data_IF_425859324335
#
_entry.id   IF_425859324335
#
_cell.length_a   1.000
_cell.length_b   1.000
_cell.length_c   1.000
_cell.angle_alpha   90.00
_cell.angle_beta   90.00
_cell.angle_gamma   90.00
#
_symmetry.space_group_name_H-M   'P 1'
#
loop_
_entity.id
_entity.type
_entity.pdbx_description
1 polymer ?
#
# COMPACT_ATOMS: atom_id res chain seq x y z
N UNK A 1 -5.11 -6.40 -13.30
CA UNK A 1 -5.03 -5.28 -12.25
C UNK A 1 -4.92 -5.94 -11.50
N UNK A 2 -3.82 -5.72 -10.66
CA UNK A 2 -2.69 -6.25 -9.66
C UNK A 2 -3.10 -4.76 -8.35
N UNK A 3 -4.74 -5.67 -7.48
CA UNK A 3 -4.80 -4.97 -6.65
C UNK A 3 -3.91 -4.24 -5.43
N UNK A 4 -2.32 -4.67 -5.72
CA UNK A 4 -1.50 -3.93 -4.78
C UNK A 4 -0.65 -3.11 -5.77
N UNK A 5 -1.65 -2.74 -6.99
CA UNK A 5 -0.49 -1.53 -7.92
C UNK A 5 -1.25 -0.47 -6.98
N UNK A 6 -2.24 -0.31 -6.69
CA UNK A 6 -2.58 0.78 -5.56
C UNK A 6 -1.71 1.62 -4.69
N UNK A 7 -0.81 2.55 -4.72
CA UNK A 7 0.07 3.52 -3.35
C UNK A 7 -0.89 3.13 -2.09
N UNK A 8 -0.32 2.62 -0.90
CA UNK A 8 -0.81 3.05 0.13
C UNK A 8 -0.45 4.27 0.96
N UNK A 9 0.44 5.13 0.44
CA UNK A 9 1.26 6.65 0.76
C UNK A 9 1.88 6.92 -0.44
N UNK A 10 1.33 8.01 -0.55
CA UNK A 10 1.70 9.41 -1.32
C UNK A 10 2.75 10.21 -0.82
N UNK A 11 3.63 10.26 -1.05
CA UNK A 11 4.55 11.49 -0.58
C UNK A 11 4.88 12.26 -1.74
N UNK A 12 4.94 13.56 -1.22
CA UNK A 12 5.55 15.28 -1.80
C UNK A 12 6.40 15.28 -1.55
N UNK A 13 7.60 15.44 -2.20
CA UNK A 13 8.83 15.87 -1.59
C UNK A 13 8.82 17.53 -2.31
N UNK A 14 8.98 18.36 -1.95
CA UNK A 14 9.40 19.92 -2.53
C UNK A 14 10.23 21.03 -1.34
N UNK A 15 10.88 21.53 -2.39
CA UNK A 15 11.55 22.80 -1.49
C UNK A 15 11.56 24.07 -2.13
N UNK A 16 11.44 24.78 -2.13
CA UNK A 16 11.41 26.77 -2.34
C UNK A 16 13.21 27.20 -2.81
N UNK A 17 14.27 26.33 -2.13
CA UNK A 17 15.14 26.73 -2.37
C UNK A 17 16.42 25.54 -3.02
N UNK A 18 15.85 23.90 -3.53
CA UNK A 18 16.68 23.75 -3.89
C UNK A 18 16.28 23.26 -5.55
N UNK A 19 16.80 22.64 -6.21
CA UNK A 19 16.40 22.32 -7.61
C UNK A 19 15.59 21.26 -7.56
N UNK A 20 14.69 20.88 -8.78
CA UNK A 20 13.94 19.34 -8.70
C UNK A 20 15.02 17.82 -9.14
N UNK A 21 16.08 18.31 -9.13
CA UNK A 21 16.56 17.32 -9.24
C UNK A 21 17.39 17.35 -8.35
N UNK A 22 18.30 18.05 -7.04
CA UNK A 22 19.05 17.82 -5.93
C UNK A 22 17.35 17.29 -4.71
N UNK A 23 16.34 17.69 -5.48
CA UNK A 23 15.12 16.86 -4.61
C UNK A 23 14.85 15.62 -5.08
N UNK A 24 14.92 15.34 -6.24
CA UNK A 24 15.17 14.15 -7.23
C UNK A 24 16.19 12.96 -6.38
N UNK A 25 17.06 13.47 -6.23
CA UNK A 25 18.55 12.80 -5.55
C UNK A 25 18.49 12.66 -4.31
N UNK A 26 17.86 13.39 -3.50
CA UNK A 26 17.40 12.88 -2.58
C UNK A 26 16.58 11.82 -1.76
N UNK A 27 15.25 12.09 -2.71
CA UNK A 27 14.50 11.30 -3.00
C UNK A 27 14.38 9.79 -3.52
N UNK A 28 15.11 9.86 -4.25
CA UNK A 28 16.00 8.22 -4.91
C UNK A 28 16.95 7.78 -4.00
N UNK A 29 17.78 8.55 -3.52
CA UNK A 29 19.33 7.65 -2.71
C UNK A 29 18.91 7.48 -1.74
N UNK A 30 17.85 8.11 -0.70
CA UNK A 30 18.03 8.12 0.75
C UNK A 30 16.21 7.76 0.85
N UNK A 31 15.54 8.37 0.61
CA UNK A 31 14.04 8.00 1.29
C UNK A 31 13.55 6.97 0.38
N UNK A 32 13.78 6.49 -0.98
CA UNK A 32 12.94 5.62 -1.75
C UNK A 32 13.74 4.47 -1.17
N UNK A 33 14.97 4.27 -0.78
CA UNK A 33 15.70 3.04 -0.45
C UNK A 33 15.32 2.82 0.63
N UNK A 34 15.21 3.24 1.41
CA UNK A 34 14.97 3.24 3.32
C UNK A 34 13.58 3.09 3.30
N UNK A 35 12.85 3.21 2.70
CA UNK A 35 11.19 2.82 2.62
C UNK A 35 11.33 1.77 1.83
N UNK A 36 11.46 1.27 0.85
CA UNK A 36 11.67 -0.35 0.26
C UNK A 36 12.11 -1.16 0.91
N UNK A 37 13.19 -1.09 2.31
CA UNK A 37 13.62 -1.76 3.14
C UNK A 37 12.59 -2.09 4.50
N UNK A 38 11.65 -1.49 4.12
CA UNK A 38 10.99 -1.74 5.04
C UNK A 38 9.48 -3.08 4.90
N UNK A 39 9.64 -3.72 5.92
CA UNK A 39 8.51 -4.72 5.94
C UNK A 39 7.42 -4.66 5.64
N UNK A 40 7.40 -5.36 4.54
CA UNK A 40 5.73 -5.69 3.87
C UNK A 40 5.44 -4.36 2.90
N UNK A 41 6.82 -3.78 2.30
CA UNK A 41 6.64 -2.59 1.03
C UNK A 41 7.06 -2.92 0.03
N UNK A 42 6.39 -3.35 -1.20
CA UNK A 42 6.82 -4.10 -2.04
C UNK A 42 7.74 -2.99 -3.53
N UNK A 43 7.26 -1.68 -3.52
CA UNK A 43 7.36 -0.95 -4.48
C UNK A 43 7.32 0.22 -3.97
N UNK A 44 8.34 1.18 -4.21
CA UNK A 44 8.46 2.52 -4.16
C UNK A 44 8.96 2.82 -5.56
N UNK A 45 7.60 3.72 -6.22
CA UNK A 45 8.00 4.57 -7.95
C UNK A 45 7.88 5.94 -7.56
N UNK A 46 9.04 6.24 -8.39
CA UNK A 46 9.15 8.38 -8.32
C UNK A 46 8.12 8.46 -9.01
N UNK A 47 7.54 9.89 -9.11
CA UNK A 47 6.51 10.53 -10.30
C UNK A 47 7.49 12.11 -10.24
N UNK A 48 7.30 12.25 -11.16
CA UNK A 48 8.46 13.56 -11.97
C UNK A 48 9.40 13.52 -11.83
N UNK A 49 9.96 12.22 -12.12
CA UNK A 49 11.30 12.48 -11.95
C UNK A 49 11.93 13.01 -12.55
N UNK A 50 13.76 13.79 -11.95
CA UNK A 50 14.21 14.57 -12.61
C UNK A 50 15.61 14.21 -12.60
N UNK A 51 16.07 13.02 -12.75
CA UNK A 51 17.33 12.63 -12.52
C UNK A 51 18.36 13.86 -12.96
N UNK A 52 19.37 13.92 -11.80
CA UNK A 52 20.54 14.78 -12.11
C UNK A 52 21.11 14.33 -13.45
N UNK A 53 21.58 15.18 -13.89
CA UNK A 53 22.83 14.40 -15.11
C UNK A 53 23.35 15.82 -15.73
N UNK A 54 24.12 15.22 -16.15
CA UNK A 54 25.49 16.58 -16.90
C UNK A 54 24.67 16.19 -18.38
N UNK A 55 24.17 17.62 -18.69
CA UNK A 55 23.30 17.65 -20.88
C UNK A 55 24.51 18.37 -21.33
N UNK A 56 25.44 18.02 -22.19
CA UNK A 56 26.10 18.60 -23.19
C UNK A 56 25.57 18.71 -24.65
N UNK A 57 25.29 20.25 -24.84
CA UNK A 57 24.32 20.93 -25.58
C UNK A 57 25.45 21.36 -26.71
N UNK A 58 25.32 20.50 -27.76
CA UNK A 58 26.63 21.07 -28.67
C UNK A 58 25.82 21.99 -29.90
N UNK A 59 26.62 22.48 -30.31
CA UNK A 59 26.24 23.25 -31.89
C UNK A 59 26.21 22.58 -32.90
N UNK A 60 25.73 22.07 -33.79
CA UNK A 60 26.10 21.61 -35.03
C UNK A 60 26.92 22.33 -35.73
N UNK A 61 26.75 23.54 -36.23
CA UNK A 61 27.13 24.39 -37.37
C UNK A 61 28.97 24.71 -36.34
N UNK A 62 29.12 24.75 -35.04
CA UNK A 62 30.41 24.85 -34.86
C UNK A 62 31.19 23.54 -35.26
N UNK A 63 30.75 22.63 -34.41
CA UNK A 63 31.81 21.39 -34.16
C UNK A 63 31.95 20.87 -35.64
N UNK A 64 30.90 21.23 -36.81
CA UNK A 64 31.26 21.04 -38.38
C UNK A 64 32.38 22.13 -38.88
N UNK A 65 32.21 23.55 -38.34
CA UNK A 65 33.07 24.03 -38.73
C UNK A 65 35.05 23.29 -38.05
N UNK A 66 35.16 22.83 -37.29
CA UNK A 66 35.95 21.91 -36.56
C UNK A 66 36.46 20.59 -37.37
N UNK A 67 35.43 20.09 -38.23
CA UNK A 67 35.26 18.73 -38.82
C UNK A 67 35.07 17.58 -37.95
N UNK A 68 34.71 18.05 -36.82
CA UNK A 68 33.81 17.08 -35.74
C UNK A 68 32.11 16.88 -36.42
N UNK A 69 32.14 15.21 -35.82
CA UNK A 69 30.35 15.04 -35.83
C UNK A 69 30.04 14.85 -34.27
N UNK A 70 28.57 14.88 -34.05
CA UNK A 70 28.32 14.25 -32.84
C UNK A 70 28.60 13.07 -32.74
N UNK A 71 29.04 11.98 -33.35
CA UNK A 71 29.62 10.17 -32.63
C UNK A 71 31.12 11.00 -32.69
N UNK A 72 31.66 11.74 -33.07
CA UNK A 72 33.31 12.08 -32.30
C UNK A 72 32.99 12.43 -30.87
N UNK A 73 32.25 13.92 -30.43
CA UNK A 73 31.90 14.25 -29.29
C UNK A 73 31.59 13.02 -27.94
N UNK A 74 30.63 12.25 -28.69
CA UNK A 74 30.43 11.01 -28.05
C UNK A 74 31.39 10.38 -27.69
N UNK A 75 32.24 9.56 -28.06
CA UNK A 75 33.13 8.95 -28.36
C UNK A 75 34.39 9.52 -27.15
N UNK A 76 34.59 10.86 -27.57
CA UNK A 76 35.89 11.47 -26.75
C UNK A 76 34.83 11.73 -25.40
N UNK A 77 33.69 11.39 -25.18
CA UNK A 77 33.17 11.84 -23.42
C UNK A 77 33.08 10.44 -23.30
N UNK A 78 32.91 9.14 -23.88
CA UNK A 78 32.98 7.86 -23.11
C UNK A 78 34.67 7.71 -23.00
N UNK A 79 35.02 8.13 -23.60
CA UNK A 79 36.56 7.67 -23.92
C UNK A 79 37.49 8.71 -22.24
N UNK A 80 36.94 9.72 -22.01
CA UNK A 80 37.23 10.52 -20.83
C UNK A 80 36.99 10.23 -19.65
N UNK A 81 35.51 9.73 -19.26
CA UNK A 81 35.04 9.43 -18.42
C UNK A 81 35.14 7.74 -18.01
N UNK A 82 36.41 7.33 -18.17
CA UNK A 82 36.02 5.59 -17.88
C UNK A 82 36.92 5.49 -16.42
N UNK A 83 36.09 4.27 -15.80
CA UNK A 83 36.72 3.98 -14.41
C UNK A 83 37.38 2.27 -14.73
N UNK A 84 38.87 2.55 -15.55
CA UNK A 84 39.49 1.26 -15.76
C UNK A 84 40.37 1.11 -14.73
N UNK A 85 40.50 -0.21 -13.91
CA UNK A 85 41.77 -0.55 -12.97
C UNK A 85 42.91 -0.30 -14.05
N UNK A 86 44.28 0.27 -13.42
CA UNK A 86 45.70 1.34 -13.99
C UNK A 86 46.21 0.06 -13.63
N UNK A 87 46.05 -1.30 -12.66
CA UNK A 87 47.00 -1.96 -12.22
C UNK A 87 48.02 -2.14 -11.21
N UNK A 88 48.86 -3.26 -10.65
CA UNK A 88 49.54 -3.08 -10.05
C UNK A 88 51.09 -3.42 -9.70
N UNK A 89 51.58 -2.40 -8.85
CA UNK A 89 53.04 -3.06 -8.70
C UNK A 89 53.55 -3.77 -7.59
N UNK A 90 53.97 -5.08 -7.89
CA UNK A 90 54.36 -6.40 -7.28
C UNK A 90 55.40 -6.30 -7.16
N UNK A 91 56.10 -6.15 -5.31
CA UNK A 91 57.68 -6.47 -5.28
C UNK A 91 57.93 -7.33 -4.86
N UNK A 92 58.89 -7.89 -4.42
CA UNK A 92 59.32 -9.09 -3.47
C UNK A 92 59.07 -8.84 -1.86
N UNK A 93 58.45 -7.59 -1.48
CA UNK A 93 58.35 -7.02 -0.34
C UNK A 93 57.03 -6.58 -0.24
N UNK A 94 56.36 -6.07 -1.14
CA UNK A 94 55.39 -5.04 -0.84
C UNK A 94 55.10 -4.86 -2.40
N UNK A 95 53.57 -5.13 -2.04
CA UNK A 95 52.75 -4.40 -3.54
C UNK A 95 51.62 -3.08 -3.42
N UNK A 96 51.65 -2.67 -4.44
CA UNK A 96 51.31 -0.86 -4.64
C UNK A 96 49.81 -1.65 -5.67
N UNK A 97 48.88 -0.84 -5.15
CA UNK A 97 47.61 -0.66 -6.62
C UNK A 97 47.83 1.04 -7.16
N UNK A 98 48.17 0.88 -8.30
CA UNK A 98 47.35 2.34 -9.14
C UNK A 98 46.28 2.70 -9.15
N UNK A 99 45.99 3.73 -7.75
CA UNK A 99 44.68 4.36 -8.55
C UNK A 99 44.96 5.25 -8.99
N UNK A 100 44.03 5.67 -10.02
CA UNK A 100 43.61 7.00 -10.69
C UNK A 100 42.21 6.76 -11.24
N UNK A 101 41.75 7.56 -11.14
CA UNK A 101 40.17 8.05 -11.50
C UNK A 101 39.91 8.98 -12.10
N UNK A 102 39.84 8.60 -13.32
CA UNK A 102 39.12 9.12 -14.59
C UNK A 102 37.96 10.27 -14.57
N UNK A 103 37.31 9.80 -14.00
CA UNK A 103 36.03 10.19 -14.21
C UNK A 103 35.66 11.37 -14.04
N UNK A 104 34.66 12.16 -14.80
CA UNK A 104 34.64 13.43 -14.45
C UNK A 104 33.19 13.23 -14.05
N UNK A 105 32.77 14.14 -12.79
CA UNK A 105 31.79 14.24 -11.91
C UNK A 105 31.27 15.35 -12.10
N UNK A 106 31.88 16.53 -12.27
CA UNK A 106 30.68 17.94 -12.49
C UNK A 106 30.95 18.46 -13.79
N UNK A 107 29.70 19.09 -14.18
CA UNK A 107 29.43 19.99 -15.72
C UNK A 107 30.77 20.85 -16.00
N UNK A 108 31.63 21.18 -15.01
CA UNK A 108 32.85 22.14 -15.01
C UNK A 108 34.22 21.22 -16.02
N UNK A 109 34.38 20.23 -14.94
CA UNK A 109 35.13 19.11 -15.64
C UNK A 109 34.47 18.45 -17.18
N UNK A 110 33.53 18.50 -18.01
CA UNK A 110 33.09 18.20 -18.56
C UNK A 110 33.35 19.62 -19.62
N UNK A 111 33.04 20.77 -19.19
CA UNK A 111 32.94 21.43 -19.91
C UNK A 111 35.01 22.14 -20.54
N UNK A 112 35.55 21.42 -19.72
CA UNK A 112 36.85 21.48 -19.90
C UNK A 112 37.33 20.07 -20.91
N UNK A 113 36.96 19.13 -20.83
CA UNK A 113 37.50 18.18 -21.46
C UNK A 113 38.00 19.05 -22.93
N UNK A 114 39.16 18.22 -23.43
CA UNK A 114 39.50 18.53 -24.67
C UNK A 114 38.93 17.51 -25.83
N UNK A 115 38.72 18.45 -26.73
CA UNK A 115 37.56 17.24 -27.61
C UNK A 115 38.53 17.49 -29.33
N UNK A 116 39.37 18.62 -29.48
CA UNK A 116 40.51 18.25 -30.95
C UNK A 116 41.54 19.01 -30.46
N UNK A 117 42.90 19.15 -31.11
CA UNK A 117 43.89 20.06 -31.07
C UNK A 117 43.83 20.65 -32.67
N UNK A 118 43.37 21.62 -32.83
CA UNK A 118 43.88 22.65 -33.86
C UNK A 118 44.82 23.80 -34.44
N UNK A 119 45.97 23.01 -35.27
CA UNK A 119 47.22 24.07 -35.28
C UNK A 119 47.57 24.40 -33.36
N UNK A 120 47.77 23.46 -32.86
CA UNK A 120 48.66 23.23 -31.45
C UNK A 120 47.65 24.04 -30.27
N UNK A 121 46.48 24.30 -30.50
CA UNK A 121 45.32 24.81 -29.75
C UNK A 121 44.28 23.50 -29.34
N UNK A 122 44.50 23.27 -27.47
CA UNK A 122 43.31 22.59 -27.44
C UNK A 122 41.74 23.35 -27.51
N UNK A 123 41.32 22.45 -28.26
CA UNK A 123 39.40 22.83 -28.14
C UNK A 123 38.68 21.82 -27.67
N UNK A 124 38.41 22.85 -26.77
CA UNK A 124 37.14 22.03 -25.38
C UNK A 124 36.12 22.11 -25.96
N UNK A 125 34.96 21.45 -25.10
CA UNK A 125 33.58 21.30 -25.14
C UNK A 125 32.96 22.45 -25.03
N UNK A 126 33.34 23.34 -24.02
CA UNK A 126 32.82 24.55 -24.05
C UNK A 126 33.17 25.60 -24.96
N UNK A 127 33.70 25.38 -25.72
CA UNK A 127 33.93 26.19 -26.91
C UNK A 127 32.97 25.73 -28.19
N UNK A 128 32.40 24.52 -28.14
CA UNK A 128 31.41 24.33 -29.42
C UNK A 128 29.92 24.03 -28.78
N UNK A 129 29.54 24.08 -27.29
CA UNK A 129 28.70 24.18 -26.98
C UNK A 129 28.83 24.57 -25.46
N UNK A 130 27.43 24.17 -24.32
CA UNK A 130 27.21 24.13 -23.33
C UNK A 130 27.11 22.64 -22.20
N UNK A 131 27.79 22.77 -21.47
CA UNK A 131 27.52 22.09 -20.81
C UNK A 131 26.87 22.02 -19.13
N UNK A 132 25.70 21.72 -19.08
CA UNK A 132 24.99 22.10 -17.96
C UNK A 132 24.54 20.72 -17.20
N UNK A 133 24.32 21.33 -15.60
CA UNK A 133 23.86 20.55 -14.74
C UNK A 133 22.11 20.33 -15.08
N UNK A 134 21.58 19.44 -15.12
CA UNK A 134 19.88 19.40 -15.41
C UNK A 134 19.51 18.32 -15.19
N UNK A 135 17.99 17.97 -15.45
CA UNK A 135 17.69 16.79 -15.19
C UNK A 135 17.92 15.77 -16.55
N UNK A 136 17.82 14.48 -16.45
CA UNK A 136 17.90 13.61 -17.95
C UNK A 136 16.54 13.47 -18.27
N UNK A 137 15.74 14.04 -18.24
CA UNK A 137 14.58 14.11 -18.60
C UNK A 137 13.61 15.05 -18.31
N UNK A 138 13.44 16.49 -19.04
CA UNK A 138 13.15 17.72 -18.85
C UNK A 138 11.45 17.51 -18.74
N UNK A 139 11.29 16.80 -19.79
CA UNK A 139 9.73 16.46 -20.31
C UNK A 139 8.60 16.61 -19.26
N UNK A 140 9.72 15.31 -17.95
CA UNK A 140 8.57 14.92 -16.94
C UNK A 140 8.68 16.13 -15.79
N UNK A 141 7.54 16.11 -15.01
CA UNK A 141 7.70 17.19 -14.06
C UNK A 141 6.40 16.30 -13.27
N UNK A 142 5.84 16.86 -11.52
CA UNK A 142 4.98 16.42 -10.81
C UNK A 142 4.86 17.65 -10.20
N UNK A 143 3.50 17.79 -9.94
CA UNK A 143 3.40 18.85 -8.69
C UNK A 143 2.66 18.15 -7.40
N UNK A 144 2.98 18.98 -6.53
CA UNK A 144 1.54 19.39 -5.42
C UNK A 144 1.02 20.33 -5.34
N UNK A 145 -0.18 20.35 -5.89
CA UNK A 145 -1.19 21.69 -6.15
C UNK A 145 0.25 22.37 -6.82
N UNK A 146 0.35 23.74 -6.84
CA UNK A 146 0.64 24.91 -7.54
C UNK A 146 2.11 24.31 -7.47
N UNK A 147 2.79 23.67 -6.55
CA UNK A 147 4.37 23.66 -6.34
C UNK A 147 4.83 22.31 -7.03
N UNK A 148 6.10 22.73 -7.78
CA UNK A 148 6.67 21.36 -8.46
C UNK A 148 7.31 20.35 -6.97
N UNK A 149 7.09 19.56 -7.57
CA UNK A 149 7.35 18.20 -6.43
C UNK A 149 7.80 17.49 -7.15
N UNK A 150 8.79 16.28 -6.26
CA UNK A 150 8.76 14.93 -6.57
C UNK A 150 8.20 13.79 -5.66
N UNK A 151 7.06 13.22 -6.86
CA UNK A 151 6.03 12.34 -5.64
C UNK A 151 6.90 10.81 -5.50
N UNK A 152 6.35 10.11 -4.40
CA UNK A 152 7.23 9.20 -3.84
C UNK A 152 6.10 8.25 -3.80
N UNK A 153 5.26 7.37 -4.96
CA UNK A 153 4.36 6.48 -4.93
C UNK A 153 4.76 4.98 -3.81
N UNK A 154 4.09 4.72 -2.28
CA UNK A 154 4.66 3.67 -1.75
C UNK A 154 3.47 2.30 -1.95
N UNK A 155 3.63 1.23 -2.34
CA UNK A 155 3.02 0.20 -2.52
C UNK A 155 3.20 -1.05 -1.70
N UNK A 156 2.69 -1.83 -1.24
CA UNK A 156 2.68 -2.74 -0.04
C UNK A 156 2.52 -3.78 -1.32
N UNK A 157 3.71 -5.09 -0.73
CA UNK A 157 3.72 -6.42 -0.91
C UNK A 157 2.12 -7.18 -0.69
N UNK A 158 1.85 -8.08 -1.72
CA UNK A 158 1.13 -8.86 -1.74
C UNK A 158 0.16 -9.54 -0.39
N UNK A 159 -0.47 -9.51 0.48
CA UNK A 159 -1.04 -9.99 1.69
C UNK A 159 -0.46 -9.19 2.82
N UNK A 160 0.12 -7.84 2.70
CA UNK A 160 0.59 -7.21 4.07
C UNK A 160 -0.20 -6.51 3.83
N UNK A 161 -0.67 -6.08 5.57
CA UNK A 161 -1.58 -5.07 6.08
C UNK A 161 -0.84 -3.93 5.94
N UNK A 162 -1.86 -3.21 5.02
CA UNK A 162 -1.86 -1.50 4.59
C UNK A 162 -1.83 -0.82 5.85
N UNK A 163 -2.45 -0.99 7.10
CA UNK A 163 -2.35 0.19 7.72
C UNK A 163 -0.76 -0.21 8.76
N UNK A 164 -0.71 -1.64 9.00
CA UNK A 164 0.63 -1.63 9.46
C UNK A 164 2.02 -0.91 9.05
N UNK A 165 1.69 -1.43 7.15
CA UNK A 165 3.01 -1.13 6.22
C UNK A 165 2.70 0.66 6.38
N UNK A 166 2.01 0.95 6.41
CA UNK A 166 1.65 2.58 6.62
C UNK A 166 2.00 3.73 7.34
N UNK A 167 1.97 2.99 8.98
CA UNK A 167 2.26 3.09 10.06
C UNK A 167 4.08 3.08 10.65
N UNK A 168 4.39 1.64 9.88
CA UNK A 168 6.04 1.85 9.68
C UNK A 168 7.02 3.20 8.57
N UNK A 169 6.03 3.64 7.87
CA UNK A 169 6.42 4.44 6.62
C UNK A 169 6.69 5.37 7.66
N UNK A 170 5.40 5.78 8.04
CA UNK A 170 5.40 7.06 9.10
C UNK A 170 5.93 7.30 10.25
N UNK A 171 6.49 6.30 10.67
CA UNK A 171 7.55 6.11 11.47
C UNK A 171 8.84 6.31 11.28
N UNK A 172 9.04 5.92 10.20
CA UNK A 172 10.43 5.98 9.44
C UNK A 172 10.46 7.32 9.27
N UNK A 173 9.25 8.04 8.76
CA UNK A 173 9.29 9.75 8.09
C UNK A 173 10.08 10.63 9.41
N UNK A 174 8.93 9.84 10.60
CA UNK A 174 9.37 11.16 11.87
C UNK A 174 10.34 10.67 11.87
N UNK A 175 11.65 9.72 11.71
CA UNK A 175 12.81 9.40 12.54
C UNK A 175 13.75 10.08 11.87
N UNK A 176 13.50 9.92 9.91
CA UNK A 176 14.40 10.81 9.43
C UNK A 176 14.16 12.27 8.92
N UNK A 177 13.40 12.92 9.60
CA UNK A 177 12.62 14.11 9.91
C UNK A 177 13.65 15.12 9.98
N UNK A 178 14.65 14.64 10.78
CA UNK A 178 15.68 15.42 12.18
C UNK A 178 16.98 15.27 10.73
N UNK A 179 16.98 14.66 9.67
CA UNK A 179 18.38 14.52 9.10
C UNK A 179 17.77 15.36 7.83
N UNK A 180 16.68 15.45 7.30
CA UNK A 180 16.11 16.17 5.88
C UNK A 180 16.54 17.63 5.76
N UNK A 181 17.10 18.26 4.96
CA UNK A 181 17.73 19.25 5.20
C UNK A 181 16.66 20.17 5.23
N UNK A 182 16.80 21.68 6.31
CA UNK A 182 15.78 22.31 6.54
C UNK A 182 15.01 23.01 5.71
N UNK A 183 15.11 22.85 3.90
CA UNK A 183 14.94 23.67 2.94
C UNK A 183 13.62 22.74 2.12
N UNK A 184 13.82 21.43 2.68
CA UNK A 184 13.12 20.33 2.13
C UNK A 184 11.84 20.13 2.82
N UNK A 185 10.88 19.94 2.78
CA UNK A 185 9.46 19.63 2.70
C UNK A 185 9.30 18.27 2.83
N UNK A 186 8.68 17.34 3.10
CA UNK A 186 7.98 16.41 2.94
C UNK A 186 6.43 16.03 3.52
N UNK A 187 5.66 16.22 2.67
CA UNK A 187 4.30 15.87 2.75
C UNK A 187 3.41 14.44 2.42
N UNK A 188 2.28 14.24 3.58
CA UNK A 188 1.90 13.18 2.98
C UNK A 188 0.67 13.46 2.07
N UNK A 189 0.48 13.41 0.91
CA UNK A 189 -0.83 13.51 -0.36
C UNK A 189 -1.60 12.91 -0.43
N UNK A 190 -1.46 11.48 0.19
CA UNK A 190 -2.48 10.83 0.30
C UNK A 190 -2.08 9.18 1.06
N UNK A 191 -3.22 9.08 2.11
CA UNK A 191 -3.22 7.93 3.12
C UNK A 191 -4.01 7.02 3.04
N UNK A 192 -4.17 5.92 2.75
CA UNK A 192 -5.35 4.92 2.35
C UNK A 192 -5.69 4.78 3.70
N UNK A 193 -4.71 4.89 4.95
CA UNK A 193 -5.47 4.05 6.10
C UNK A 193 -6.73 4.86 6.83
N UNK A 194 -6.69 6.44 6.82
CA UNK A 194 -7.75 7.00 7.22
C UNK A 194 -8.68 6.74 6.60
N UNK A 195 -9.03 6.11 5.52
CA UNK A 195 -10.15 5.84 5.18
C UNK A 195 -10.47 4.48 5.46
N UNK A 196 -9.69 3.91 5.67
CA UNK A 196 -9.95 1.97 5.72
C UNK A 196 -10.00 1.84 7.44
N UNK A 197 -9.31 3.19 8.54
CA UNK A 197 -9.52 3.08 10.02
C UNK A 197 -11.30 3.78 10.05
N UNK A 198 -11.51 5.01 9.30
CA UNK A 198 -12.75 4.99 9.07
C UNK A 198 -13.60 4.29 8.83
N UNK A 199 -13.79 3.48 7.80
CA UNK A 199 -14.65 2.36 7.44
C UNK A 199 -14.75 1.09 8.61
N UNK A 200 -13.96 0.65 9.17
CA UNK A 200 -13.78 -0.29 10.30
C UNK A 200 -14.22 0.22 11.40
N UNK A 201 -13.96 1.77 11.80
CA UNK A 201 -14.49 2.64 13.31
C UNK A 201 -16.29 2.03 13.13
N UNK A 202 -16.55 3.25 11.74
CA UNK A 202 -17.86 3.05 11.51
C UNK A 202 -18.34 1.67 11.79
N UNK A 203 -18.21 0.66 10.69
CA UNK A 203 -19.00 -0.92 11.13
C UNK A 203 -18.65 -1.54 12.62
N UNK A 204 -18.14 -1.32 12.93
CA UNK A 204 -17.67 -1.30 14.42
C UNK A 204 -18.58 -0.85 14.97
N UNK A 205 -19.60 0.58 15.00
CA UNK A 205 -20.33 1.52 15.43
C UNK A 205 -21.68 0.74 14.92
N UNK A 206 -21.77 0.64 13.84
CA UNK A 206 -22.90 0.11 13.22
C UNK A 206 -23.37 -1.44 13.44
N UNK A 207 -22.69 -2.01 13.78
CA UNK A 207 -22.28 -3.89 14.14
C UNK A 207 -23.41 -3.45 16.05
N UNK A 208 -22.45 -2.83 16.91
CA UNK A 208 -22.60 -2.27 18.28
C UNK A 208 -24.03 -1.95 18.53
N UNK A 209 -24.49 -1.16 17.29
CA UNK A 209 -25.68 -0.22 17.37
C UNK A 209 -26.77 -1.62 16.85
N UNK A 210 -26.44 -2.24 15.63
CA UNK A 210 -27.73 -2.97 15.32
C UNK A 210 -27.62 -4.62 16.87
N UNK A 211 -26.92 -4.83 17.30
CA UNK A 211 -27.03 -5.63 18.71
C UNK A 211 -28.01 -5.18 19.83
N UNK A 212 -27.46 -3.41 20.11
CA UNK A 212 -28.39 -3.11 21.23
C UNK A 212 -29.90 -2.63 20.27
N UNK A 213 -29.95 -2.76 19.40
CA UNK A 213 -31.57 -2.37 18.62
C UNK A 213 -32.42 -3.89 18.75
N UNK A 214 -31.16 -4.88 18.69
CA UNK A 214 -32.25 -5.93 18.27
C UNK A 214 -32.49 -6.60 19.74
N UNK A 215 -31.58 -5.94 21.03
CA UNK A 215 -31.48 -6.15 22.06
C UNK A 215 -32.57 -5.37 22.67
N UNK A 216 -32.81 -4.51 22.48
CA UNK A 216 -33.68 -3.30 22.45
C UNK A 216 -35.34 -3.72 22.03
N UNK A 217 -35.56 -4.27 20.52
CA UNK A 217 -36.42 -4.63 20.11
C UNK A 217 -37.56 -5.82 20.81
N UNK A 218 -36.45 -7.06 21.19
CA UNK A 218 -36.61 -8.27 21.87
C UNK A 218 -36.81 -7.90 23.24
N UNK A 219 -36.35 -6.66 24.02
CA UNK A 219 -37.02 -6.68 25.15
C UNK A 219 -38.60 -6.34 24.95
N UNK A 220 -38.74 -5.19 24.27
CA UNK A 220 -39.88 -4.63 24.47
C UNK A 220 -40.87 -5.69 24.05
N UNK A 221 -40.92 -6.35 23.03
CA UNK A 221 -41.45 -7.93 22.73
C UNK A 221 -41.88 -8.73 23.80
N UNK A 222 -40.74 -9.04 24.81
CA UNK A 222 -40.93 -10.03 25.07
C UNK A 222 -41.31 -9.69 26.42
N UNK A 223 -40.70 -8.97 27.20
CA UNK A 223 -41.20 -8.36 28.60
C UNK A 223 -40.28 -9.20 29.47
N UNK A 224 -39.54 -9.88 29.70
CA UNK A 224 -38.77 -10.79 30.64
C UNK A 224 -37.50 -11.20 30.10
N UNK A 225 -36.64 -10.51 30.93
CA UNK A 225 -34.79 -10.33 30.98
C UNK A 225 -34.46 -11.41 30.57
N UNK A 226 -34.90 -12.81 31.25
CA UNK A 226 -34.45 -13.68 30.73
C UNK A 226 -34.77 -14.44 29.53
N UNK A 227 -35.51 -14.05 28.85
CA UNK A 227 -35.57 -14.51 27.36
C UNK A 227 -34.29 -13.15 26.29
N UNK A 228 -34.55 -11.85 26.65
CA UNK A 228 -33.66 -11.23 26.27
C UNK A 228 -32.23 -11.53 26.50
N UNK A 229 -31.72 -11.69 27.16
CA UNK A 229 -30.24 -12.24 27.92
C UNK A 229 -29.85 -13.25 26.95
N UNK A 230 -30.56 -14.09 25.89
CA UNK A 230 -29.93 -15.00 25.65
C UNK A 230 -29.85 -15.11 23.72
N UNK A 231 -30.34 -14.16 23.38
CA UNK A 231 -30.06 -13.35 21.85
C UNK A 231 -28.62 -12.40 22.35
N UNK A 232 -28.78 -11.32 23.85
CA UNK A 232 -27.21 -10.49 23.34
C UNK A 232 -26.45 -11.54 23.98
N UNK A 233 -26.37 -12.81 24.27
CA UNK A 233 -24.90 -13.53 24.12
C UNK A 233 -24.69 -14.17 23.20
N UNK A 234 -25.63 -14.90 22.40
CA UNK A 234 -25.21 -15.65 21.52
C UNK A 234 -24.76 -15.16 19.98
N UNK A 235 -25.68 -13.06 20.03
CA UNK A 235 -25.11 -12.66 19.06
C UNK A 235 -23.54 -12.03 18.85
N UNK A 236 -22.66 -11.56 19.69
CA UNK A 236 -21.72 -11.46 19.84
C UNK A 236 -20.52 -12.74 19.89
N UNK A 237 -20.87 -13.88 20.39
CA UNK A 237 -20.82 -15.04 20.58
C UNK A 237 -20.16 -15.58 19.36
N UNK A 238 -21.27 -15.67 18.02
CA UNK A 238 -21.34 -16.07 17.25
C UNK A 238 -20.31 -15.32 16.24
N UNK A 239 -20.39 -14.32 16.46
CA UNK A 239 -19.14 -12.87 15.83
C UNK A 239 -17.60 -13.55 16.09
N UNK A 240 -17.43 -13.44 17.34
CA UNK A 240 -16.03 -13.80 17.72
C UNK A 240 -15.80 -15.31 17.45
N UNK A 241 -16.51 -16.27 17.35
CA UNK A 241 -16.58 -17.20 16.53
C UNK A 241 -16.15 -17.36 15.04
N UNK A 242 -16.70 -16.44 14.59
CA UNK A 242 -16.79 -16.03 13.00
C UNK A 242 -15.22 -15.35 12.78
N UNK A 243 -15.18 -14.41 13.64
CA UNK A 243 -13.89 -13.96 13.74
C UNK A 243 -12.40 -14.67 13.59
N UNK A 244 -12.67 -15.85 14.58
CA UNK A 244 -12.05 -17.28 14.79
C UNK A 244 -11.63 -18.12 13.84
N UNK A 245 -12.81 -18.26 13.19
CA UNK A 245 -12.90 -18.88 11.99
C UNK A 245 -12.22 -17.93 10.70
N UNK A 246 -12.28 -17.03 10.41
CA UNK A 246 -11.83 -16.09 9.10
C UNK A 246 -10.37 -16.12 9.79
N UNK A 247 -10.13 -16.23 11.11
CA UNK A 247 -8.33 -15.74 11.17
C UNK A 247 -8.00 -17.37 10.82
N UNK A 248 -8.46 -18.82 10.95
CA UNK A 248 -7.96 -19.49 10.50
C UNK A 248 -8.01 -19.91 8.82
N UNK A 249 -8.69 -19.48 8.51
CA UNK A 249 -8.79 -19.27 6.82
C UNK A 249 -8.06 -18.18 6.12
N UNK A 250 -7.22 -17.48 6.94
CA UNK A 250 -6.67 -16.04 6.43
C UNK A 250 -7.47 -15.24 5.65
N UNK A 251 -8.53 -15.17 6.36
CA UNK A 251 -9.32 -13.91 5.76
C UNK A 251 -8.72 -12.74 6.48
N UNK A 252 -8.99 -11.43 5.76
CA UNK A 252 -8.58 -10.25 6.48
C UNK A 252 -10.42 -9.55 6.15
N UNK A 253 -10.24 -8.62 7.98
CA UNK A 253 -11.12 -7.97 7.80
C UNK A 253 -11.08 -6.87 6.92
N UNK A 254 -11.99 -6.91 6.23
CA UNK A 254 -12.37 -5.40 5.30
C UNK A 254 -13.75 -5.49 4.85
N UNK A 255 -14.13 -4.24 4.04
CA UNK A 255 -15.44 -3.64 3.96
C UNK A 255 -16.58 -4.96 3.28
N UNK A 256 -16.13 -5.99 2.62
CA UNK A 256 -17.21 -7.00 2.11
C UNK A 256 -17.25 -8.28 3.56
N UNK A 257 -15.90 -8.60 4.25
CA UNK A 257 -16.13 -9.19 5.49
C UNK A 257 -16.73 -8.87 6.77
N UNK A 258 -16.76 -7.63 6.90
CA UNK A 258 -17.83 -6.61 7.62
C UNK A 258 -19.29 -6.74 6.86
N UNK A 259 -19.46 -6.26 5.96
CA UNK A 259 -21.08 -6.58 5.21
C UNK A 259 -21.44 -7.86 5.76
N UNK A 260 -20.85 -8.80 5.09
CA UNK A 260 -21.06 -10.03 5.67
C UNK A 260 -21.57 -10.39 6.90
N UNK A 261 -20.65 -10.20 8.06
CA UNK A 261 -20.70 -10.06 9.49
C UNK A 261 -22.11 -9.14 9.82
N UNK A 262 -22.64 -8.09 9.48
CA UNK A 262 -23.52 -7.12 9.71
C UNK A 262 -24.73 -7.94 9.22
N UNK A 263 -24.75 -8.01 8.07
CA UNK A 263 -25.63 -9.27 7.11
C UNK A 263 -26.39 -10.58 8.16
N UNK A 264 -25.01 -11.57 8.21
CA UNK A 264 -24.66 -12.73 9.30
C UNK A 264 -25.75 -12.23 10.71
N UNK A 265 -25.25 -11.12 11.49
CA UNK A 265 -26.24 -10.66 12.77
C UNK A 265 -27.36 -10.88 12.79
N UNK A 266 -28.33 -10.57 11.44
CA UNK A 266 -29.76 -10.65 11.23
C UNK A 266 -30.00 -11.88 10.82
N UNK A 267 -29.40 -12.47 10.29
CA UNK A 267 -29.74 -13.74 10.57
C UNK A 267 -29.65 -14.84 11.76
N UNK A 268 -28.52 -14.92 12.45
CA UNK A 268 -28.26 -15.65 13.92
C UNK A 268 -29.62 -14.68 14.41
N UNK A 269 -29.91 -13.52 14.37
CA UNK A 269 -30.78 -12.99 15.50
C UNK A 269 -32.04 -13.06 15.01
N UNK A 270 -32.28 -13.63 13.82
CA UNK A 270 -34.03 -14.53 13.70
C UNK A 270 -34.04 -15.84 14.29
N UNK A 271 -33.07 -16.33 14.00
CA UNK A 271 -33.04 -18.02 14.46
C UNK A 271 -32.82 -18.29 16.27
N UNK A 272 -32.28 -17.34 16.46
CA UNK A 272 -32.14 -16.83 18.35
C UNK A 272 -33.59 -16.74 18.43
N UNK A 273 -34.45 -15.59 18.27
CA UNK A 273 -35.69 -15.35 18.17
C UNK A 273 -36.58 -16.39 17.94
N UNK A 274 -37.25 -16.83 17.12
CA UNK A 274 -37.48 -17.56 16.77
C UNK A 274 -37.94 -18.74 17.19
N UNK A 275 -36.59 -19.53 18.02
CA UNK A 275 -36.33 -20.53 19.32
C UNK A 275 -37.17 -20.04 20.30
N UNK A 276 -36.77 -18.69 20.69
CA UNK A 276 -36.97 -18.00 22.32
C UNK A 276 -38.34 -18.13 21.99
N UNK A 277 -38.92 -17.42 21.21
CA UNK A 277 -40.40 -17.43 21.24
C UNK A 277 -41.13 -19.03 21.24
N UNK A 278 -40.75 -19.58 20.51
CA UNK A 278 -41.00 -20.93 20.11
C UNK A 278 -41.34 -21.57 21.80
N UNK A 279 -40.27 -21.57 22.56
CA UNK A 279 -40.18 -22.00 23.89
C UNK A 279 -40.71 -20.91 24.99
N UNK A 280 -41.10 -19.78 24.57
CA UNK A 280 -41.88 -18.90 25.99
C UNK A 280 -42.99 -19.76 25.71
N UNK A 281 -43.73 -19.80 24.36
CA UNK A 281 -44.94 -20.06 23.72
C UNK A 281 -45.09 -21.95 24.97
N UNK A 282 -44.82 -22.70 25.00
CA UNK A 282 -44.44 -23.34 25.94
C UNK A 282 -44.81 -23.39 27.16
N UNK A 283 -44.07 -22.48 27.45
CA UNK A 283 -43.99 -21.83 28.84
C UNK A 283 -45.20 -20.80 29.41
N UNK A 284 -46.10 -20.86 28.48
CA UNK A 284 -47.45 -19.68 28.64
C UNK A 284 -48.12 -20.80 28.60
N UNK A 285 -48.17 -22.32 28.03
CA UNK A 285 -48.87 -22.96 27.95
C UNK A 285 -48.38 -24.04 29.36
N UNK A 286 -48.03 -23.86 29.93
CA UNK A 286 -47.93 -24.37 31.74
C UNK A 286 -46.74 -25.50 31.61
N UNK A 287 -45.58 -25.43 30.63
CA UNK A 287 -44.91 -26.42 30.68
C UNK A 287 -43.23 -26.13 32.25
N UNK A 288 -42.77 -26.32 32.14
CA UNK A 288 -41.63 -26.51 33.19
C UNK A 288 -40.61 -25.91 32.41
N UNK A 289 -39.33 -24.78 32.74
CA UNK A 289 -38.62 -23.74 31.55
C UNK A 289 -37.99 -25.73 30.81
N UNK A 290 -37.50 -26.58 31.48
CA UNK A 290 -36.92 -27.54 31.05
C UNK A 290 -37.61 -28.08 29.74
N UNK A 291 -38.87 -28.35 30.15
CA UNK A 291 -39.52 -29.38 29.29
C UNK A 291 -39.80 -28.62 28.07
N UNK A 292 -40.46 -27.29 28.48
CA UNK A 292 -40.50 -26.24 27.23
C UNK A 292 -39.01 -25.94 26.27
N UNK A 293 -37.95 -25.82 26.91
CA UNK A 293 -36.78 -25.82 26.14
C UNK A 293 -36.67 -27.30 25.12
N UNK A 294 -37.09 -28.58 25.65
CA UNK A 294 -36.55 -29.58 25.18
C UNK A 294 -38.16 -29.67 24.10
N UNK A 295 -39.33 -29.60 24.18
CA UNK A 295 -40.04 -29.52 23.46
C UNK A 295 -39.94 -28.63 22.48
N UNK A 296 -39.85 -27.60 22.46
CA UNK A 296 -39.61 -25.93 21.74
C UNK A 296 -38.60 -26.29 20.59
N UNK A 297 -37.72 -27.17 21.70
CA UNK A 297 -36.52 -26.71 20.13
C UNK A 297 -36.61 -28.05 19.41
N UNK A 298 -37.06 -29.36 19.64
CA UNK A 298 -37.45 -30.33 19.18
C UNK A 298 -38.48 -30.25 18.05
N UNK A 299 -39.21 -28.93 18.12
CA UNK A 299 -40.64 -28.64 17.10
C UNK A 299 -39.49 -27.96 15.99
N UNK A 300 -38.55 -27.06 16.28
CA UNK A 300 -38.25 -26.53 15.47
C UNK A 300 -36.88 -26.99 14.66
N UNK A 301 -35.86 -27.38 15.54
CA UNK A 301 -34.21 -27.70 15.29
C UNK A 301 -34.12 -28.00 13.68
N UNK A 302 -35.21 -28.60 13.58
CA UNK A 302 -35.38 -29.28 11.55
C UNK A 302 -35.32 -28.53 10.99
N UNK A 303 -36.32 -27.45 11.39
CA UNK A 303 -36.65 -26.44 10.27
C UNK A 303 -35.47 -25.22 10.53
N UNK A 304 -34.58 -24.97 10.98
CA UNK A 304 -33.61 -24.21 11.67
C UNK A 304 -32.66 -24.60 10.47
N UNK A 305 -32.26 -25.80 11.30
CA UNK A 305 -31.13 -26.73 10.47
C UNK A 305 -31.38 -26.46 9.12
N UNK A 306 -32.99 -26.98 8.18
CA UNK A 306 -32.77 -26.70 6.78
C UNK A 306 -32.90 -25.52 6.41
N UNK A 307 -32.90 -24.51 7.04
CA UNK A 307 -32.52 -23.01 6.19
C UNK A 307 -31.40 -22.87 6.03
N UNK A 308 -30.37 -23.20 7.63
CA UNK A 308 -29.35 -22.83 7.80
C UNK A 308 -28.48 -23.38 6.35
N UNK A 309 -28.53 -24.96 6.00
CA UNK A 309 -28.16 -25.66 4.96
C UNK A 309 -28.26 -24.65 3.52
N UNK A 310 -29.87 -24.18 3.40
CA UNK A 310 -30.08 -23.50 2.20
C UNK A 310 -30.00 -22.43 2.22
N UNK A 311 -29.37 -21.54 3.17
CA UNK A 311 -28.56 -20.08 2.85
C UNK A 311 -27.22 -20.93 2.40
N UNK A 312 -26.57 -21.47 3.15
CA UNK A 312 -25.04 -21.96 2.80
C UNK A 312 -25.20 -21.98 1.34
N UNK A 313 -26.46 -22.85 0.65
CA UNK A 313 -26.46 -23.26 -0.49
C UNK A 313 -26.84 -22.34 -1.68
N UNK A 314 -27.39 -21.55 -1.39
CA UNK A 314 -27.45 -20.21 -2.24
C UNK A 314 -26.23 -19.32 -2.22
N UNK A 315 -25.41 -19.22 -0.98
CA UNK A 315 -23.72 -19.04 -1.21
C UNK A 315 -22.80 -19.63 -2.46
N UNK A 316 -23.37 -21.19 -2.38
CA UNK A 316 -22.29 -21.97 -3.08
C UNK A 316 -21.94 -21.49 -4.78
N UNK A 317 -22.98 -20.67 -5.36
CA UNK A 317 -22.43 -20.00 -6.69
C UNK A 317 -21.53 -19.33 -6.60
N UNK A 318 -21.38 -18.23 -5.73
CA UNK A 318 -20.47 -17.36 -5.76
C UNK A 318 -19.21 -17.82 -5.22
N UNK A 319 -19.16 -18.96 -4.59
CA UNK A 319 -17.79 -19.51 -4.26
C UNK A 319 -17.02 -20.03 -5.78
N UNK A 320 -18.02 -20.43 -7.24
CA UNK A 320 -17.53 -20.24 -8.45
C UNK A 320 -17.44 -19.41 -8.65
N UNK A 321 -17.73 -18.44 -9.06
CA UNK A 321 -17.60 -16.84 -9.95
C UNK A 321 -15.47 -17.01 -9.71
N UNK A 322 -15.76 -16.66 -11.14
CA UNK A 322 -14.02 -16.59 -11.67
C UNK A 322 -13.35 -15.31 -11.36
N UNK A 323 -12.08 -15.27 -11.46
CA UNK A 323 -11.56 -14.20 -11.54
C UNK A 323 -11.50 -12.99 -10.09
N UNK A 324 -11.28 -11.44 -10.27
CA UNK A 324 -11.25 -10.67 -8.99
C UNK A 324 -12.24 -10.85 -8.25
N UNK A 325 -13.50 -10.45 -9.24
CA UNK A 325 -15.10 -10.22 -8.76
C UNK A 325 -15.30 -11.71 -8.00
N UNK A 326 -14.75 -12.71 -7.88
CA UNK A 326 -14.82 -14.39 -7.12
C UNK A 326 -13.83 -14.16 -6.08
N UNK A 327 -12.87 -13.50 -6.06
CA UNK A 327 -12.05 -13.54 -4.94
C UNK A 327 -12.42 -12.89 -4.27
N UNK A 328 -13.10 -11.78 -4.28
CA UNK A 328 -13.56 -10.40 -2.98
C UNK A 328 -15.13 -11.57 -2.61
N UNK A 329 -15.94 -11.81 -3.65
CA UNK A 329 -17.28 -12.65 -2.89
C UNK A 329 -17.00 -13.81 -2.16
N UNK A 330 -15.61 -14.44 -2.58
CA UNK A 330 -15.28 -16.05 -1.94
C UNK A 330 -15.15 -15.50 -0.42
N UNK A 331 -14.73 -14.04 0.04
CA UNK A 331 -14.29 -14.11 1.71
C UNK A 331 -15.71 -13.32 1.99
N UNK A 332 -16.36 -13.15 1.58
CA UNK A 332 -18.04 -12.44 1.79
C UNK A 332 -18.90 -13.67 2.15
N UNK A 333 -18.95 -14.61 1.03
CA UNK A 333 -19.90 -15.89 1.30
C UNK A 333 -19.43 -16.78 2.33
N UNK A 334 -17.98 -16.82 2.29
CA UNK A 334 -17.72 -17.85 3.46
C UNK A 334 -17.73 -17.45 4.75
N UNK A 335 -17.68 -16.11 5.01
CA UNK A 335 -17.89 -15.56 6.39
C UNK A 335 -19.40 -14.98 6.44
N UNK A 336 -20.18 -15.17 5.63
CA UNK A 336 -21.69 -15.39 5.67
C UNK A 336 -21.73 -16.56 6.28
N UNK A 337 -21.21 -17.34 5.29
CA UNK A 337 -21.90 -18.98 5.50
C UNK A 337 -21.18 -19.62 7.16
N UNK A 338 -20.27 -20.00 7.21
CA UNK A 338 -19.32 -19.75 8.73
C UNK A 338 -20.26 -18.75 9.84
N UNK A 339 -20.40 -17.82 10.09
CA UNK A 339 -21.22 -17.23 10.84
C UNK A 339 -22.59 -17.69 10.81
N UNK A 340 -23.42 -18.48 10.38
CA UNK A 340 -24.55 -18.56 9.80
C UNK A 340 -24.81 -20.36 10.53
N UNK A 341 -23.26 -20.69 10.29
CA UNK A 341 -23.19 -21.87 10.25
C UNK A 341 -22.87 -22.56 12.49
N UNK A 342 -22.23 -21.54 12.62
CA UNK A 342 -21.76 -20.96 14.16
C UNK A 342 -23.02 -20.59 15.09
#
# INVERSE_FOLDING_TARGET
VNPADAPIITLALHSSALSPYQINEFAETRLAQRISQLSGVGLVTIGGQQRSSVRIQVNPQLIGSYGLNFDDIRTIVESANTNQAKGTFDGDRLSYTIESNDQLSTSEEFANLIIAYKNGNPLRLKDVGQVINDAENTKQAAWMNDKKAIILYVQKQPGSNIIQVAERVKGLLKKIEPTIPKNLEINIISDRTTTIRSSVEEAQFELLLAILLVVAVNYFFLRKVSFTIIPSVVIPLSLIGTLGAMYLMGFSLNNLTIMALVIATGFVVDDAIVMIENISRFIEMGYSAFDAALKGSSQIAFTIISLTISLIAVMIPLLFMGEVIGRLFKEFALTLSVCILI
#
